data_IF_296751490765
#
_entry.id   IF_296751490765
#
_cell.length_a   1.000
_cell.length_b   1.000
_cell.length_c   1.000
_cell.angle_alpha   90.00
_cell.angle_beta   90.00
_cell.angle_gamma   90.00
#
_symmetry.space_group_name_H-M   'P 1'
#
loop_
_entity.id
_entity.type
_entity.pdbx_description
1 polymer ?
#
# COMPACT_ATOMS: atom_id res chain seq x y z
N UNK A 1 -11.20 2.14 -2.51
CA UNK A 1 -12.08 3.66 -2.19
C UNK A 1 -12.62 3.27 -0.94
N UNK A 2 -12.89 4.31 0.43
CA UNK A 2 -12.90 4.36 1.21
C UNK A 2 -14.33 5.28 1.27
N UNK A 3 -15.88 4.50 1.75
CA UNK A 3 -16.74 5.83 1.53
C UNK A 3 -17.26 5.72 3.25
N UNK A 4 -17.46 7.39 3.79
CA UNK A 4 -17.98 7.71 5.16
C UNK A 4 -19.35 8.40 4.44
N UNK A 5 -20.29 7.98 5.69
CA UNK A 5 -21.67 8.22 5.99
C UNK A 5 -21.91 8.02 6.87
N UNK A 6 -22.28 9.51 7.40
CA UNK A 6 -22.92 10.19 8.60
C UNK A 6 -23.86 11.35 8.46
N UNK A 7 -24.49 11.30 9.88
CA UNK A 7 -25.74 12.13 10.24
C UNK A 7 -25.27 13.03 11.07
N UNK A 8 -26.23 13.99 10.98
CA UNK A 8 -26.22 15.24 11.73
C UNK A 8 -26.19 14.73 13.10
N UNK A 9 -25.71 15.42 14.11
CA UNK A 9 -26.01 14.51 16.09
C UNK A 9 -27.25 14.82 16.70
N UNK A 10 -28.07 13.92 17.27
CA UNK A 10 -29.08 13.92 17.01
C UNK A 10 -29.98 15.20 18.40
N UNK A 11 -28.75 15.75 19.02
CA UNK A 11 -28.72 17.13 19.81
C UNK A 11 -27.51 17.93 19.25
N UNK A 12 -28.31 18.63 18.44
CA UNK A 12 -26.78 19.50 18.20
C UNK A 12 -26.65 20.79 18.70
N UNK A 13 -27.46 21.11 19.47
CA UNK A 13 -27.64 22.40 20.72
C UNK A 13 -27.21 23.71 19.75
N UNK A 14 -27.31 23.74 19.47
CA UNK A 14 -26.98 24.73 18.08
C UNK A 14 -27.03 24.43 16.40
N UNK A 15 -26.68 25.65 15.37
CA UNK A 15 -26.44 25.24 14.54
C UNK A 15 -25.44 25.08 14.03
N UNK A 16 -25.27 23.84 13.09
CA UNK A 16 -24.06 23.01 13.55
C UNK A 16 -23.51 23.76 11.77
N UNK A 17 -22.03 24.38 11.98
CA UNK A 17 -21.10 25.35 10.93
C UNK A 17 -20.15 24.06 10.46
N UNK A 18 -19.60 23.29 10.98
CA UNK A 18 -18.40 22.75 9.98
C UNK A 18 -18.93 21.42 10.81
N UNK A 19 -18.32 20.12 9.52
CA UNK A 19 -18.05 19.03 10.22
C UNK A 19 -16.42 18.76 9.71
N UNK A 20 -15.73 18.07 10.79
CA UNK A 20 -13.99 17.70 10.66
C UNK A 20 -13.93 15.68 10.32
N UNK A 21 -13.96 15.38 8.76
CA UNK A 21 -13.74 13.78 9.05
C UNK A 21 -12.07 13.33 9.16
N UNK A 22 -11.87 12.56 9.94
CA UNK A 22 -10.41 11.85 9.56
C UNK A 22 -11.05 10.90 9.45
N UNK A 23 -10.08 10.26 8.24
CA UNK A 23 -9.89 9.07 7.79
C UNK A 23 -8.03 8.78 7.35
N UNK A 24 -7.47 8.09 8.63
CA UNK A 24 -6.36 7.81 8.82
C UNK A 24 -5.92 5.91 8.49
N UNK A 25 -4.87 5.88 7.91
CA UNK A 25 -4.59 4.63 7.47
C UNK A 25 -3.55 3.91 8.72
N UNK A 26 -4.01 2.85 9.10
CA UNK A 26 -2.33 2.08 9.91
C UNK A 26 -2.33 0.42 9.26
N UNK A 27 -0.86 0.22 9.48
CA UNK A 27 -0.48 -1.42 8.66
C UNK A 27 -1.22 -2.49 9.75
N UNK A 28 -1.85 -3.41 9.15
CA UNK A 28 -2.80 -4.31 9.86
C UNK A 28 -1.84 -5.51 10.55
N UNK A 29 -0.72 -5.68 10.02
CA UNK A 29 0.25 -6.88 10.35
C UNK A 29 1.50 -6.08 10.92
N UNK A 30 2.29 -6.17 12.05
CA UNK A 30 3.39 -5.67 12.25
C UNK A 30 4.13 -6.93 12.51
N UNK A 31 5.39 -6.51 12.37
CA UNK A 31 7.08 -6.93 12.87
C UNK A 31 6.61 -7.08 14.13
N UNK A 32 6.82 -7.70 15.13
CA UNK A 32 7.18 -7.75 16.51
C UNK A 32 7.66 -6.76 17.11
N UNK A 33 6.86 -5.96 18.03
CA UNK A 33 7.84 -4.77 18.85
C UNK A 33 7.49 -3.45 18.12
N UNK A 34 7.41 -3.49 16.89
CA UNK A 34 6.73 -1.64 16.28
C UNK A 34 5.81 -1.19 16.54
N UNK A 35 6.12 0.44 16.78
CA UNK A 35 4.87 1.00 17.03
C UNK A 35 3.73 1.17 16.09
N UNK A 36 2.58 1.29 16.68
CA UNK A 36 1.69 1.60 15.15
C UNK A 36 1.90 2.94 15.07
N UNK A 37 1.99 3.10 13.72
CA UNK A 37 2.27 4.71 12.76
C UNK A 37 1.35 4.35 12.13
N UNK A 38 0.11 5.58 12.19
CA UNK A 38 -0.72 5.70 10.68
C UNK A 38 0.21 6.31 10.13
N UNK A 39 0.58 5.88 8.70
CA UNK A 39 1.21 6.16 7.46
C UNK A 39 0.37 6.50 6.10
N UNK A 40 -0.96 6.27 6.17
CA UNK A 40 -1.85 6.91 4.91
C UNK A 40 -2.50 7.78 5.87
N UNK A 41 -2.57 8.68 4.89
CA UNK A 41 -3.98 9.80 4.80
C UNK A 41 -4.43 9.76 3.44
N UNK A 42 -5.58 9.11 2.96
CA UNK A 42 -5.94 9.00 1.64
C UNK A 42 -6.92 10.58 1.61
N UNK A 43 -6.50 11.60 0.43
CA UNK A 43 -6.99 12.79 0.03
C UNK A 43 -8.85 12.33 -0.38
N UNK A 44 -9.63 13.43 -0.04
CA UNK A 44 -10.99 13.28 -0.55
C UNK A 44 -11.14 13.18 -2.13
N UNK A 45 -12.15 12.09 -2.92
CA UNK A 45 -12.45 11.96 -4.21
C UNK A 45 -12.88 13.07 -4.98
N UNK A 46 -13.60 14.15 -3.78
CA UNK A 46 -14.05 15.14 -3.84
C UNK A 46 -13.78 16.55 -3.43
N UNK A 47 -12.55 17.52 -3.22
CA UNK A 47 -11.77 18.09 -2.73
C UNK A 47 -12.64 19.54 -2.35
N UNK A 48 -13.55 19.50 -3.60
CA UNK A 48 -14.81 20.74 -3.33
C UNK A 48 -15.46 20.93 -1.68
N UNK A 49 -16.30 19.41 -1.76
CA UNK A 49 -17.21 18.93 -0.75
C UNK A 49 -16.81 18.43 0.64
N UNK A 50 -15.42 17.36 0.20
CA UNK A 50 -15.17 16.97 1.56
C UNK A 50 -13.38 17.11 1.60
N UNK A 51 -12.95 17.04 2.91
CA UNK A 51 -11.73 17.08 2.94
C UNK A 51 -11.48 16.05 4.53
N UNK A 52 -9.98 15.68 4.31
CA UNK A 52 -9.64 14.67 5.12
C UNK A 52 -8.70 15.69 6.24
N UNK A 53 -9.23 15.73 7.45
CA UNK A 53 -8.44 16.50 9.13
C UNK A 53 -7.37 15.64 9.77
N UNK A 54 -6.25 16.86 9.13
CA UNK A 54 -4.79 15.18 9.74
C UNK A 54 -3.90 16.61 10.71
N UNK A 55 -5.00 17.42 11.64
CA UNK A 55 -4.65 17.74 13.02
C UNK A 55 -3.39 18.82 12.27
N UNK A 56 -2.65 19.07 11.19
CA UNK A 56 -1.79 19.99 10.89
C UNK A 56 -2.45 21.10 9.86
N UNK A 57 -3.77 20.69 9.91
CA UNK A 57 -4.76 21.89 8.78
C UNK A 57 -4.89 23.22 9.00
N UNK A 58 -4.96 24.30 8.71
CA UNK A 58 -6.35 25.32 9.22
C UNK A 58 -7.65 25.60 9.38
N UNK A 59 -8.22 26.04 10.46
CA UNK A 59 -9.67 25.64 10.35
C UNK A 59 -10.71 25.91 9.14
N UNK A 60 -10.21 26.14 7.95
CA UNK A 60 -11.26 26.61 6.33
C UNK A 60 -10.79 24.95 6.03
N UNK A 61 -10.54 23.97 6.47
CA UNK A 61 -10.66 23.10 5.39
C UNK A 61 -11.71 21.73 6.30
N UNK A 62 -12.53 22.41 6.99
CA UNK A 62 -14.17 21.63 7.12
C UNK A 62 -15.04 21.74 6.40
N UNK A 63 -15.64 20.78 6.39
CA UNK A 63 -17.14 20.11 5.67
C UNK A 63 -18.16 20.85 5.69
N UNK A 64 -18.90 22.38 4.53
CA UNK A 64 -19.60 22.40 5.24
C UNK A 64 -21.29 21.90 5.32
N UNK A 65 -21.74 21.89 6.37
CA UNK A 65 -23.05 21.02 6.06
C UNK A 65 -24.22 21.45 5.55
N UNK A 66 -23.99 22.87 4.64
CA UNK A 66 -25.15 23.41 4.68
C UNK A 66 -25.31 23.06 2.09
N UNK A 67 -23.95 22.83 2.27
CA UNK A 67 -23.78 22.10 0.79
C UNK A 67 -24.73 20.55 0.25
N UNK A 68 -24.59 19.79 1.43
CA UNK A 68 -25.85 18.46 1.70
C UNK A 68 -27.14 18.62 1.49
N UNK A 69 -27.79 18.61 0.54
CA UNK A 69 -29.36 18.61 0.49
C UNK A 69 -29.90 17.09 1.25
N UNK A 70 -29.14 16.28 1.43
CA UNK A 70 -29.46 14.80 1.79
C UNK A 70 -29.80 14.70 3.23
N UNK A 71 -30.13 13.95 4.35
CA UNK A 71 -30.57 13.73 5.49
C UNK A 71 -29.38 12.87 5.93
N UNK A 72 -28.40 12.90 5.48
CA UNK A 72 -26.93 11.98 5.45
C UNK A 72 -25.57 13.23 4.79
N UNK A 73 -24.67 12.69 5.15
CA UNK A 73 -23.73 13.48 4.77
C UNK A 73 -22.77 12.05 4.10
N UNK A 74 -21.80 12.42 2.63
CA UNK A 74 -20.61 11.59 2.58
C UNK A 74 -19.84 11.82 1.96
N UNK A 75 -18.98 11.51 2.03
CA UNK A 75 -17.12 11.50 1.34
C UNK A 75 -16.53 10.17 1.06
N UNK A 76 -16.06 10.29 0.03
CA UNK A 76 -15.20 9.15 -0.51
C UNK A 76 -13.75 9.57 -0.36
N UNK A 77 -12.96 8.44 -0.10
CA UNK A 77 -11.87 9.12 0.31
C UNK A 77 -10.76 7.67 -0.65
N UNK A 78 -9.58 8.18 -1.31
CA UNK A 78 -8.52 7.23 -2.17
C UNK A 78 -7.97 7.41 -3.11
N UNK A 79 -6.93 7.42 -3.90
CA UNK A 79 -6.63 5.94 -3.67
C UNK A 79 -6.27 5.80 -1.82
N UNK A 80 -6.55 4.33 -1.54
CA UNK A 80 -6.16 3.60 -0.44
C UNK A 80 -4.80 2.62 -0.82
N UNK A 81 -3.98 3.09 0.01
CA UNK A 81 -2.91 1.66 0.78
C UNK A 81 -3.41 0.67 0.79
N UNK A 82 -2.87 -0.72 -0.40
CA UNK A 82 -2.69 -2.21 0.49
C UNK A 82 -2.42 -2.39 2.09
N UNK A 83 -3.00 -3.51 2.57
CA UNK A 83 -2.44 -3.52 3.90
C UNK A 83 -2.73 -2.71 5.27
N UNK A 84 -3.71 -1.95 5.09
CA UNK A 84 -4.37 -1.13 5.72
C UNK A 84 -5.38 -1.26 6.72
N UNK A 85 -5.64 -0.94 7.74
CA UNK A 85 -6.70 -0.51 8.45
C UNK A 85 -7.03 0.99 8.66
N UNK A 86 -7.82 1.09 8.04
CA UNK A 86 -8.80 2.68 8.09
C UNK A 86 -10.13 2.94 9.46
N UNK A 87 -8.99 3.90 10.33
CA UNK A 87 -9.68 4.25 11.36
C UNK A 87 -10.40 5.65 10.76
N UNK A 88 -11.52 5.63 10.95
CA UNK A 88 -12.29 6.97 10.36
C UNK A 88 -13.04 7.58 12.33
N UNK A 89 -12.52 8.53 11.83
CA UNK A 89 -13.40 9.69 13.40
C UNK A 89 -13.92 10.72 12.60
N UNK A 90 -15.33 11.42 13.30
CA UNK A 90 -15.82 12.67 12.85
C UNK A 90 -16.17 13.76 14.23
N UNK A 91 -15.69 15.08 14.06
CA UNK A 91 -16.37 15.73 14.88
C UNK A 91 -17.50 16.71 14.06
N UNK A 92 -18.55 17.05 14.85
CA UNK A 92 -19.52 19.00 14.06
C UNK A 92 -18.46 20.11 14.94
N UNK A 93 -18.50 21.01 14.57
CA UNK A 93 -18.61 22.50 15.08
C UNK A 93 -19.90 22.92 15.05
N UNK A 94 -20.54 23.84 16.34
CA UNK A 94 -21.35 24.71 16.15
C UNK A 94 -20.29 26.21 16.79
N UNK A 95 -21.14 27.18 16.91
CA UNK A 95 -20.56 28.60 17.74
C UNK A 95 -20.18 28.25 19.07
N UNK A 96 -20.39 27.24 19.95
CA UNK A 96 -19.62 26.73 20.93
C UNK A 96 -18.59 26.12 21.15
N UNK A 97 -18.43 25.11 19.89
CA UNK A 97 -17.08 24.74 19.41
C UNK A 97 -17.10 23.70 19.26
N UNK A 98 -16.24 22.41 18.88
CA UNK A 98 -16.20 20.99 18.31
C UNK A 98 -16.46 20.44 19.65
N UNK A 99 -17.14 19.27 18.47
CA UNK A 99 -17.80 18.49 19.96
C UNK A 99 -17.19 17.57 20.28
N UNK A 100 -17.35 15.89 21.27
CA UNK A 100 -16.62 14.86 21.11
C UNK A 100 -16.17 14.49 19.44
N UNK A 101 -15.16 13.66 19.35
CA UNK A 101 -15.09 12.60 18.44
C UNK A 101 -16.30 11.16 18.21
N UNK A 102 -17.18 11.31 17.34
CA UNK A 102 -17.53 10.00 16.99
C UNK A 102 -16.43 9.06 16.39
N UNK A 103 -16.08 8.01 16.63
CA UNK A 103 -15.38 6.64 16.04
C UNK A 103 -16.21 6.07 15.55
N UNK A 104 -16.13 5.58 13.84
CA UNK A 104 -16.73 4.82 13.22
C UNK A 104 -16.40 3.38 14.00
N UNK A 105 -18.03 2.58 14.48
CA UNK A 105 -17.07 1.19 14.48
C UNK A 105 -17.07 -0.11 13.30
N UNK A 106 -16.90 0.48 11.98
CA UNK A 106 -16.43 -0.24 10.51
C UNK A 106 -15.91 0.67 10.46
N UNK A 107 -14.44 -0.04 10.05
CA UNK A 107 -12.89 0.15 10.01
C UNK A 107 -13.18 -0.02 8.08
N UNK A 108 -12.51 0.95 7.29
CA UNK A 108 -12.16 0.46 5.61
C UNK A 108 -10.77 -0.61 6.14
N UNK A 109 -10.87 -1.64 5.47
CA UNK A 109 -9.73 -3.23 5.88
C UNK A 109 -9.19 -2.54 3.98
N UNK A 110 -8.22 -2.57 3.53
CA UNK A 110 -7.85 -2.86 2.25
C UNK A 110 -6.49 -4.39 2.31
N UNK A 111 -7.31 -5.25 0.77
CA UNK A 111 -6.35 -6.52 1.18
C UNK A 111 -5.12 -6.29 0.94
N UNK A 112 -4.13 -7.34 0.98
CA UNK A 112 -2.95 -7.11 0.56
C UNK A 112 -2.42 -7.08 -0.95
N UNK A 113 -1.49 -6.52 -1.34
CA UNK A 113 -1.29 -6.31 -2.82
C UNK A 113 0.36 -6.96 -2.92
N UNK A 114 0.64 -6.93 -4.48
CA UNK A 114 1.87 -6.83 -4.94
C UNK A 114 3.01 -6.05 -3.93
N UNK A 115 4.27 -6.74 -3.98
CA UNK A 115 5.25 -5.64 -3.45
C UNK A 115 5.57 -4.51 -4.33
N UNK A 116 5.87 -3.31 -4.05
CA UNK A 116 6.54 -2.54 -4.78
C UNK A 116 7.57 -2.50 -5.82
N UNK A 117 8.45 -2.91 -4.94
CA UNK A 117 9.90 -2.84 -5.39
C UNK A 117 10.44 -4.38 -4.83
N UNK A 118 11.55 -4.95 -5.33
CA UNK A 118 12.60 -5.80 -5.27
C UNK A 118 13.90 -5.30 -4.72
N UNK A 119 14.51 -5.56 -4.24
CA UNK A 119 15.78 -4.81 -4.17
C UNK A 119 16.78 -5.74 -4.98
N UNK A 120 17.84 -4.93 -5.48
CA UNK A 120 18.32 -5.46 -6.39
C UNK A 120 19.54 -6.06 -6.07
N UNK A 121 19.70 -7.55 -6.28
CA UNK A 121 20.33 -8.39 -5.41
C UNK A 121 21.78 -8.30 -5.77
N UNK A 122 22.80 -8.59 -4.94
CA UNK A 122 24.11 -8.52 -4.70
C UNK A 122 24.62 -10.20 -5.20
N UNK A 123 25.54 -10.39 -6.31
CA UNK A 123 26.03 -11.79 -6.79
C UNK A 123 27.59 -11.83 -6.21
N UNK A 124 28.18 -13.05 -6.51
CA UNK A 124 29.75 -13.00 -5.81
C UNK A 124 29.14 -14.79 -6.23
N UNK A 125 31.11 -14.70 -7.55
CA UNK A 125 31.06 -15.89 -7.73
C UNK A 125 32.31 -16.39 -7.26
N UNK A 126 32.15 -17.73 -7.11
CA UNK A 126 33.12 -18.90 -6.36
C UNK A 126 34.27 -18.77 -7.80
N UNK A 127 35.68 -18.94 -7.06
CA UNK A 127 36.85 -19.21 -7.83
C UNK A 127 37.06 -19.64 -9.30
N UNK A 128 35.90 -20.74 -9.61
CA UNK A 128 35.61 -22.12 -10.36
C UNK A 128 34.70 -21.75 -10.83
N UNK A 129 33.89 -20.59 -10.94
CA UNK A 129 32.83 -20.11 -11.49
C UNK A 129 31.72 -21.32 -11.83
N UNK A 130 31.62 -22.30 -10.79
CA UNK A 130 30.61 -23.05 -10.27
C UNK A 130 29.43 -23.32 -9.89
N UNK A 131 29.47 -22.26 -8.94
CA UNK A 131 28.53 -21.82 -8.05
C UNK A 131 28.35 -20.05 -7.96
N UNK A 132 27.65 -19.42 -7.69
CA UNK A 132 26.97 -18.14 -7.52
C UNK A 132 26.53 -18.25 -5.93
N UNK A 133 26.64 -16.79 -5.52
CA UNK A 133 25.82 -16.56 -4.04
C UNK A 133 24.66 -15.22 -4.77
N UNK A 134 23.82 -15.05 -4.13
CA UNK A 134 22.37 -13.92 -4.09
C UNK A 134 22.43 -13.99 -2.58
N UNK A 135 22.58 -12.46 -2.36
CA UNK A 135 22.16 -12.03 -1.14
C UNK A 135 21.74 -10.58 -1.47
N UNK A 136 20.85 -10.11 -0.54
CA UNK A 136 20.26 -8.83 -0.58
C UNK A 136 20.87 -7.66 0.74
N UNK A 137 20.84 -6.74 0.42
CA UNK A 137 21.42 -5.80 1.64
C UNK A 137 20.54 -5.96 2.60
N UNK A 138 19.22 -5.42 2.37
CA UNK A 138 18.25 -5.00 3.33
C UNK A 138 17.36 -6.32 3.68
N UNK A 139 16.08 -6.01 4.74
CA UNK A 139 15.42 -6.82 4.84
C UNK A 139 14.03 -6.75 3.52
N UNK A 140 13.62 -7.85 3.52
CA UNK A 140 12.49 -7.25 2.35
C UNK A 140 11.16 -6.41 2.79
N UNK A 141 10.48 -5.23 1.56
CA UNK A 141 9.64 -3.91 2.07
C UNK A 141 8.42 -4.98 2.22
N UNK A 142 7.83 -5.16 2.87
CA UNK A 142 6.24 -6.19 3.44
C UNK A 142 4.87 -4.86 3.50
N UNK A 143 5.39 -3.78 3.07
CA UNK A 143 4.50 -2.52 3.52
C UNK A 143 3.15 -3.09 3.05
N UNK A 144 2.99 -3.38 1.93
CA UNK A 144 2.45 -4.22 1.51
C UNK A 144 1.40 -5.60 1.76
N UNK A 145 1.94 -6.05 2.13
CA UNK A 145 2.01 -7.50 2.74
C UNK A 145 3.30 -8.40 3.40
N UNK A 146 2.87 -9.39 4.00
CA UNK A 146 3.92 -10.24 4.15
C UNK A 146 4.94 -11.21 2.80
N UNK A 147 5.61 -11.08 2.86
CA UNK A 147 6.70 -11.81 1.61
C UNK A 147 6.47 -13.17 1.54
N UNK A 148 6.13 -13.76 0.85
CA UNK A 148 6.04 -15.02 1.56
C UNK A 148 7.69 -16.31 0.36
N UNK A 149 7.95 -15.35 -0.85
CA UNK A 149 8.81 -15.88 -1.73
C UNK A 149 9.62 -15.15 -2.44
N UNK A 150 10.72 -15.51 -2.78
CA UNK A 150 11.13 -14.68 -3.93
C UNK A 150 11.47 -15.79 -5.44
N UNK A 151 10.59 -15.38 -6.85
CA UNK A 151 11.18 -16.08 -7.80
C UNK A 151 12.42 -15.54 -8.40
N UNK A 152 13.48 -16.32 -8.56
CA UNK A 152 14.52 -16.27 -9.50
C UNK A 152 15.08 -16.90 -10.43
N UNK A 153 15.02 -16.01 -11.66
CA UNK A 153 15.10 -16.61 -12.77
C UNK A 153 16.57 -16.46 -13.49
N UNK A 154 16.73 -17.77 -13.67
CA UNK A 154 18.27 -18.31 -14.60
C UNK A 154 18.24 -18.43 -15.74
N UNK A 155 18.90 -17.28 -16.38
CA UNK A 155 19.34 -17.42 -18.01
C UNK A 155 20.42 -18.16 -18.38
N UNK A 156 20.99 -18.94 -18.98
CA UNK A 156 21.96 -19.21 -19.89
C UNK A 156 22.48 -18.53 -20.96
N UNK A 157 22.66 -17.96 -21.27
CA UNK A 157 23.87 -16.75 -21.91
C UNK A 157 24.76 -17.57 -22.84
N UNK A 158 24.52 -17.75 -24.53
CA UNK A 158 25.37 -17.84 -24.97
C UNK A 158 26.51 -16.77 -25.55
N UNK A 159 27.97 -16.79 -25.32
CA UNK A 159 28.78 -15.60 -25.28
C UNK A 159 28.75 -14.58 -26.07
N UNK A 160 27.79 -15.00 -27.18
CA UNK A 160 27.51 -14.07 -28.60
C UNK A 160 26.01 -13.16 -28.43
N UNK A 161 25.51 -13.81 -27.45
CA UNK A 161 23.91 -12.83 -27.08
C UNK A 161 23.80 -11.60 -26.32
N UNK A 162 23.58 -10.41 -26.51
CA UNK A 162 23.52 -9.29 -25.94
C UNK A 162 22.16 -9.42 -25.24
N UNK A 163 22.51 -8.94 -23.70
CA UNK A 163 21.38 -8.64 -23.10
C UNK A 163 20.23 -7.91 -23.45
N UNK A 164 19.96 -7.12 -24.00
CA UNK A 164 19.10 -6.28 -24.87
C UNK A 164 18.18 -7.08 -25.91
N UNK A 165 18.74 -7.71 -25.71
CA UNK A 165 17.92 -9.01 -26.70
C UNK A 165 17.23 -9.92 -26.21
N UNK A 166 17.54 -9.47 -24.63
CA UNK A 166 16.01 -11.04 -24.24
C UNK A 166 14.98 -9.93 -24.09
N UNK A 167 14.01 -10.89 -23.90
CA UNK A 167 12.52 -10.46 -23.69
C UNK A 167 12.45 -10.09 -22.39
N UNK A 168 11.60 -9.19 -22.17
CA UNK A 168 11.64 -8.33 -20.85
C UNK A 168 11.09 -9.55 -20.33
N UNK A 169 11.03 -9.32 -18.84
CA UNK A 169 10.67 -9.91 -17.65
C UNK A 169 9.67 -10.33 -17.37
N UNK A 170 8.43 -9.85 -17.97
CA UNK A 170 7.07 -10.43 -17.91
C UNK A 170 6.59 -10.97 -19.01
N UNK A 171 7.95 -11.52 -19.91
CA UNK A 171 6.82 -11.99 -21.23
C UNK A 171 7.96 -13.86 -20.97
N UNK A 172 8.68 -13.73 -19.86
CA UNK A 172 9.80 -15.16 -19.45
C UNK A 172 8.80 -15.92 -18.88
N UNK A 173 8.35 -17.01 -19.88
CA UNK A 173 7.82 -18.43 -19.04
C UNK A 173 8.22 -19.18 -18.39
N UNK A 174 8.30 -19.12 -17.19
CA UNK A 174 9.27 -19.61 -16.31
C UNK A 174 8.55 -21.61 -16.27
N UNK A 175 9.36 -22.25 -16.54
CA UNK A 175 8.75 -24.01 -16.41
C UNK A 175 8.82 -24.09 -15.46
N UNK A 176 7.86 -24.27 -14.35
CA UNK A 176 7.81 -25.34 -12.87
C UNK A 176 8.89 -25.90 -12.96
N UNK A 177 9.78 -26.41 -11.74
CA UNK A 177 10.97 -27.44 -12.17
C UNK A 177 10.25 -29.07 -11.84
N UNK A 178 8.53 -29.06 -11.55
CA UNK A 178 8.25 -30.20 -11.50
C UNK A 178 8.03 -30.68 -12.75
N UNK A 179 8.54 -30.23 -14.23
CA UNK A 179 9.12 -31.38 -15.35
C UNK A 179 10.50 -31.31 -15.89
N UNK A 180 11.25 -30.89 -15.21
CA UNK A 180 12.53 -31.46 -15.66
C UNK A 180 13.01 -32.26 -15.06
N UNK A 181 13.13 -33.61 -15.22
CA UNK A 181 14.13 -34.43 -14.89
C UNK A 181 14.92 -34.62 -16.16
N UNK A 182 16.24 -34.58 -15.67
CA UNK A 182 17.52 -34.83 -16.58
C UNK A 182 18.10 -33.91 -17.66
N UNK A 183 18.69 -33.04 -17.47
CA UNK A 183 19.87 -32.87 -17.85
C UNK A 183 20.29 -31.49 -17.46
N UNK A 184 21.45 -30.56 -17.27
CA UNK A 184 22.09 -29.55 -17.63
C UNK A 184 23.25 -29.66 -16.97
N UNK A 185 24.09 -29.76 -18.17
CA UNK A 185 25.88 -29.56 -18.35
C UNK A 185 26.13 -27.69 -18.00
N UNK A 186 27.31 -27.74 -16.83
CA UNK A 186 27.76 -26.53 -16.56
C UNK A 186 27.87 -25.62 -17.83
N UNK A 187 28.01 -24.27 -17.94
CA UNK A 187 28.08 -23.45 -19.16
C UNK A 187 28.52 -22.13 -18.17
N UNK A 188 29.55 -21.48 -18.95
CA UNK A 188 29.90 -20.12 -18.26
C UNK A 188 29.22 -18.35 -18.70
N UNK A 189 28.63 -18.04 -17.40
CA UNK A 189 28.12 -16.72 -17.95
C UNK A 189 26.55 -16.92 -17.39
N UNK A 190 26.06 -16.80 -15.69
CA UNK A 190 24.86 -16.92 -15.95
C UNK A 190 24.19 -15.37 -15.59
N UNK A 191 22.91 -15.29 -16.37
CA UNK A 191 22.24 -13.90 -16.05
C UNK A 191 21.02 -14.53 -15.04
N UNK A 192 21.03 -12.99 -14.26
CA UNK A 192 20.32 -13.75 -13.57
C UNK A 192 19.17 -12.10 -13.61
N UNK A 193 17.63 -12.84 -13.74
CA UNK A 193 16.81 -11.55 -14.28
C UNK A 193 15.73 -12.24 -13.26
N UNK A 194 15.46 -11.62 -11.80
CA UNK A 194 14.28 -11.43 -10.99
C UNK A 194 13.11 -11.22 -11.36
N UNK A 195 12.08 -11.86 -11.69
CA UNK A 195 10.44 -12.06 -12.03
C UNK A 195 9.57 -11.73 -11.24
N UNK A 196 8.61 -11.21 -11.49
CA UNK A 196 7.40 -11.02 -10.96
C UNK A 196 6.35 -11.11 -11.51
N UNK A 197 4.94 -12.22 -10.27
CA UNK A 197 3.80 -12.53 -10.88
C UNK A 197 2.90 -12.19 -10.41
#
# INVERSE_FOLDING_TARGET
MCEVEWRAPALTNGRISRYYVRVQGAVRRMRPGGPVVADDFPPPTDEEKCANWDEREEASHGINPIEFTTEFLSCKYGPLKPNRNYTITVWAENSAGRSSPLVFPKNCITNYAQPDVVEKPITSTNSNHTSFNLAFNSKPDDTNGPISCYYIGIVPLLRNVSLETLPPPQEIVMDTVSKVGSLFKIFPSVFLSVFFF
#
